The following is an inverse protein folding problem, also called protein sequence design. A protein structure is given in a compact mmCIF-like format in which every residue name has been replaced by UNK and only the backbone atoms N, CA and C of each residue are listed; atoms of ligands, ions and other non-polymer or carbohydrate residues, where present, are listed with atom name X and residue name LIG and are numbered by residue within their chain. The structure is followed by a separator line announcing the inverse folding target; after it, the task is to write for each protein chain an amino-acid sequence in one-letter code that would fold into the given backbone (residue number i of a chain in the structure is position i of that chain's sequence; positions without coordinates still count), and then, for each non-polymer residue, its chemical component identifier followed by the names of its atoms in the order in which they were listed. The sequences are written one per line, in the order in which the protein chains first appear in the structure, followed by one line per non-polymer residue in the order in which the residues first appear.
data_IF_965535145808
#
_entry.id   IF_965535145808
#
_cell.length_a   1.000
_cell.length_b   1.000
_cell.length_c   1.000
_cell.angle_alpha   90.00
_cell.angle_beta   90.00
_cell.angle_gamma   90.00
#
_symmetry.space_group_name_H-M   'P 1'
#
loop_
_entity.id
_entity.type
_entity.pdbx_description
1 polymer ?
#
# COMPACT_ATOMS: atom_id res chain seq x y z
N UNK A 1 34.34 -14.61 -35.04
CA UNK A 1 34.01 -13.16 -34.90
C UNK A 1 32.94 -12.68 -33.89
N UNK A 2 32.77 -12.57 -32.48
CA UNK A 2 31.83 -12.90 -31.41
C UNK A 2 31.99 -10.97 -31.38
N UNK A 3 31.21 -10.20 -31.88
CA UNK A 3 30.71 -8.90 -31.32
C UNK A 3 29.95 -8.64 -30.06
N UNK A 4 30.30 -9.21 -28.97
CA UNK A 4 29.71 -9.22 -27.67
C UNK A 4 29.98 -7.23 -27.23
N UNK A 5 28.71 -6.92 -27.90
CA UNK A 5 28.12 -5.48 -27.66
C UNK A 5 27.43 -5.30 -26.39
N UNK A 6 27.86 -5.11 -25.81
CA UNK A 6 27.77 -5.22 -24.03
C UNK A 6 27.57 -3.99 -23.55
N UNK A 7 25.91 -3.38 -23.18
CA UNK A 7 25.48 -2.09 -22.98
C UNK A 7 26.79 -1.02 -22.44
N UNK A 8 27.09 -0.09 -22.87
CA UNK A 8 27.95 1.05 -22.56
C UNK A 8 27.87 0.50 -20.93
N UNK A 9 28.98 1.01 -20.02
CA UNK A 9 28.87 0.74 -18.47
C UNK A 9 27.86 2.07 -17.98
N UNK A 10 28.01 3.25 -18.99
CA UNK A 10 27.04 4.70 -18.76
C UNK A 10 26.17 4.35 -18.52
N UNK A 11 25.22 3.23 -19.81
CA UNK A 11 23.72 3.00 -20.03
C UNK A 11 23.64 2.30 -18.68
N UNK A 12 24.22 1.12 -18.46
CA UNK A 12 24.05 0.38 -17.03
C UNK A 12 24.00 1.12 -15.73
N UNK A 13 24.45 1.98 -15.50
CA UNK A 13 25.24 2.34 -14.38
C UNK A 13 23.92 3.43 -14.61
N UNK A 14 22.98 4.38 -15.18
CA UNK A 14 22.06 5.38 -15.41
C UNK A 14 20.62 4.33 -15.05
N UNK A 15 20.19 3.12 -15.85
CA UNK A 15 19.28 2.23 -15.82
C UNK A 15 19.68 1.87 -14.17
N UNK A 16 20.30 1.46 -13.72
CA UNK A 16 20.72 1.18 -11.94
C UNK A 16 20.21 2.14 -11.40
N UNK A 17 20.85 3.86 -11.36
CA UNK A 17 20.24 4.70 -10.79
C UNK A 17 18.25 5.04 -10.95
N UNK A 18 17.96 5.07 -12.38
CA UNK A 18 16.77 5.29 -12.20
C UNK A 18 15.71 3.62 -11.36
N UNK A 19 16.03 2.88 -11.27
CA UNK A 19 15.36 1.50 -10.53
C UNK A 19 15.56 2.17 -9.79
N UNK A 20 16.75 2.66 -8.85
CA UNK A 20 16.88 3.14 -7.60
C UNK A 20 16.25 3.78 -7.14
N UNK A 21 15.63 4.66 -7.48
CA UNK A 21 14.89 6.14 -8.03
C UNK A 21 13.28 5.60 -7.59
N UNK A 22 13.07 4.77 -8.67
CA UNK A 22 11.64 3.95 -8.93
C UNK A 22 11.42 2.60 -7.27
N UNK A 23 12.77 2.81 -7.13
CA UNK A 23 12.73 1.76 -6.00
C UNK A 23 12.31 2.64 -4.49
N UNK A 24 12.56 4.01 -4.93
CA UNK A 24 12.74 4.62 -3.49
C UNK A 24 11.21 5.06 -3.29
N UNK A 25 10.65 5.81 -4.20
CA UNK A 25 9.46 6.20 -4.65
C UNK A 25 8.30 4.91 -4.24
N UNK A 26 8.73 3.64 -4.84
CA UNK A 26 7.67 2.88 -4.58
C UNK A 26 7.54 2.50 -2.61
N UNK A 27 8.86 2.58 -2.14
CA UNK A 27 8.97 2.57 -0.47
C UNK A 27 8.13 3.68 -0.29
N UNK A 28 8.31 4.46 -0.56
CA UNK A 28 7.42 5.82 0.45
C UNK A 28 6.02 6.00 -0.03
N UNK A 29 5.50 5.30 -1.29
CA UNK A 29 4.02 5.03 -1.64
C UNK A 29 3.71 3.83 -0.69
N UNK A 30 4.43 2.64 0.04
CA UNK A 30 4.02 1.58 0.88
C UNK A 30 4.06 2.04 1.70
N UNK A 31 4.74 3.22 3.06
CA UNK A 31 4.90 3.77 3.82
C UNK A 31 3.07 4.21 4.02
N UNK A 32 3.18 5.15 3.33
CA UNK A 32 1.83 5.97 2.84
C UNK A 32 0.42 5.29 2.94
N UNK A 33 0.54 3.85 2.13
CA UNK A 33 -0.46 3.00 2.31
C UNK A 33 -0.69 2.73 3.94
N UNK A 34 0.21 2.21 4.21
CA UNK A 34 0.69 1.40 5.64
C UNK A 34 -0.42 2.77 6.65
N UNK A 35 0.49 4.05 6.50
CA UNK A 35 -0.34 5.24 7.02
C UNK A 35 -1.78 5.25 7.04
N UNK A 36 -2.50 5.11 5.87
CA UNK A 36 -4.05 5.10 5.41
C UNK A 36 -4.74 3.99 6.05
N UNK A 37 -4.36 2.57 6.03
CA UNK A 37 -4.62 1.70 6.91
C UNK A 37 -4.55 1.92 8.04
N UNK A 38 -3.71 2.02 8.97
CA UNK A 38 -3.70 2.70 10.51
C UNK A 38 -5.27 4.18 10.74
N UNK A 39 -5.42 4.53 9.88
CA UNK A 39 -6.42 6.12 9.82
C UNK A 39 -7.84 4.72 9.57
N UNK A 40 -7.75 4.14 8.57
CA UNK A 40 -8.95 3.35 8.73
C UNK A 40 -9.44 2.50 9.66
N UNK A 41 -7.99 1.97 10.55
CA UNK A 41 -8.07 0.93 11.48
C UNK A 41 -8.69 1.68 12.52
N UNK A 42 -8.22 2.99 13.10
CA UNK A 42 -8.52 4.07 13.71
C UNK A 42 -10.01 4.29 13.86
N UNK A 43 -10.66 4.76 12.89
CA UNK A 43 -11.71 4.76 12.00
C UNK A 43 -12.75 4.07 12.59
N UNK A 44 -12.51 2.94 12.22
CA UNK A 44 -13.42 1.43 12.74
C UNK A 44 -13.02 1.39 14.02
N UNK A 45 -12.63 1.46 15.03
CA UNK A 45 -12.48 2.02 16.49
C UNK A 45 -13.27 2.71 17.15
N UNK A 46 -13.10 3.78 16.75
CA UNK A 46 -14.42 4.92 16.97
C UNK A 46 -15.80 4.81 16.60
N UNK A 47 -15.78 4.31 15.61
CA UNK A 47 -17.38 3.94 14.92
C UNK A 47 -17.71 2.55 15.90
N UNK A 48 -17.13 1.93 16.72
CA UNK A 48 -17.60 0.95 17.57
C UNK A 48 -17.48 1.14 19.27
N UNK A 49 -16.71 2.60 19.37
CA UNK A 49 -16.95 2.88 20.74
C UNK A 49 -18.19 3.45 20.90
N UNK A 50 -18.62 4.14 20.01
CA UNK A 50 -19.72 5.22 19.94
C UNK A 50 -21.08 3.98 20.17
N UNK A 51 -21.04 2.74 19.85
CA UNK A 51 -22.44 2.20 19.92
C UNK A 51 -22.37 1.59 21.11
N UNK A 52 -21.36 2.06 22.03
CA UNK A 52 -21.15 1.12 23.71
C UNK A 52 -21.81 2.50 24.87
N UNK A 53 -21.79 3.61 24.43
CA UNK A 53 -21.82 4.78 25.15
C UNK A 53 -23.63 5.07 25.09
N UNK A 54 -24.65 4.47 24.88
CA UNK A 54 -25.88 5.24 24.54
C UNK A 54 -26.30 4.76 25.74
N UNK A 55 -26.93 5.64 26.75
CA UNK A 55 -27.80 5.52 27.81
C UNK A 55 -29.20 5.11 27.05
N UNK A 56 -30.16 3.94 27.40
CA UNK A 56 -31.30 3.47 26.43
C UNK A 56 -32.84 4.02 27.45
N UNK A 57 -32.60 6.10 27.00
CA UNK A 57 -33.22 6.10 27.86
C UNK A 57 -34.29 6.96 27.18
N UNK A 58 -34.86 6.65 25.73
CA UNK A 58 -35.62 7.63 24.97
C UNK A 58 -35.45 7.60 23.16
N UNK A 59 -36.54 6.88 22.46
CA UNK A 59 -36.29 7.49 21.00
C UNK A 59 -35.05 6.69 20.21
N UNK A 60 -35.61 5.51 20.03
CA UNK A 60 -34.84 4.80 19.13
C UNK A 60 -34.67 5.54 17.60
N UNK A 61 -33.67 6.33 17.14
CA UNK A 61 -32.84 6.52 16.34
C UNK A 61 -31.98 4.88 16.02
N UNK A 62 -32.58 3.96 15.67
CA UNK A 62 -31.49 2.91 15.43
C UNK A 62 -30.77 3.16 13.82
N UNK A 63 -29.71 3.61 13.94
CA UNK A 63 -28.74 4.34 12.83
C UNK A 63 -27.99 2.64 12.55
N UNK A 64 -28.99 2.10 11.90
CA UNK A 64 -27.97 1.12 11.09
C UNK A 64 -26.82 1.13 10.53
N UNK A 65 -25.84 1.02 10.97
CA UNK A 65 -24.08 1.54 10.41
C UNK A 65 -23.64 0.31 9.87
N UNK A 66 -24.45 -0.65 9.48
CA UNK A 66 -23.61 -1.80 9.08
C UNK A 66 -22.72 -1.79 7.84
N UNK A 67 -23.26 -0.71 6.66
CA UNK A 67 -22.63 -0.06 5.62
C UNK A 67 -21.44 0.56 5.27
N UNK A 68 -21.14 1.27 7.02
CA UNK A 68 -19.57 1.77 7.63
C UNK A 68 -18.68 0.78 7.24
N UNK A 69 -18.88 -0.71 8.46
CA UNK A 69 -17.97 -1.43 8.48
C UNK A 69 -17.29 -2.26 7.29
N UNK A 70 -18.52 -2.56 6.03
CA UNK A 70 -18.06 -3.36 4.79
C UNK A 70 -17.15 -2.19 3.90
N UNK A 71 -17.59 -1.04 3.77
CA UNK A 71 -16.36 -0.23 3.10
C UNK A 71 -15.33 0.36 3.48
N UNK A 72 -14.96 0.30 5.10
CA UNK A 72 -13.63 0.22 5.52
C UNK A 72 -12.60 -1.40 5.03
N UNK A 73 -13.30 -1.74 5.42
CA UNK A 73 -13.52 -3.67 4.96
C UNK A 73 -12.47 -3.63 3.99
N UNK A 74 -13.25 -2.94 2.60
CA UNK A 74 -13.21 -2.90 1.17
C UNK A 74 -12.16 -2.30 1.13
N UNK A 75 -11.58 -1.18 1.63
CA UNK A 75 -10.82 -0.12 1.40
C UNK A 75 -9.40 -0.53 1.88
N UNK A 76 -9.41 -1.49 3.10
CA UNK A 76 -8.51 -2.10 3.13
C UNK A 76 -7.64 -3.17 2.87
N UNK A 77 -8.94 -3.33 2.06
CA UNK A 77 -8.73 -4.92 1.07
C UNK A 77 -7.85 -4.57 0.26
N UNK A 78 -8.44 -3.39 -0.43
CA UNK A 78 -7.39 -2.45 -1.96
C UNK A 78 -6.25 -2.33 -1.07
N UNK A 79 -6.40 -1.67 -0.16
CA UNK A 79 -4.75 -1.17 0.15
C UNK A 79 -3.82 -1.89 0.34
N UNK A 80 -4.29 -3.33 0.88
CA UNK A 80 -3.67 -4.54 1.13
C UNK A 80 -3.21 -4.95 -0.67
N UNK A 81 -4.24 -5.09 -1.64
CA UNK A 81 -4.15 -5.32 -2.60
C UNK A 81 -2.45 -4.61 -3.39
N UNK A 82 -3.12 -3.09 -3.25
CA UNK A 82 -1.73 -2.39 -3.60
C UNK A 82 -0.71 -2.43 -3.09
N UNK A 83 -0.77 -2.60 -2.16
CA UNK A 83 0.98 -3.49 -1.02
C UNK A 83 1.60 -3.86 -1.42
N UNK A 84 0.90 -5.43 -1.83
CA UNK A 84 1.44 -6.49 -2.51
C UNK A 84 1.97 -6.62 -3.82
N UNK A 85 1.13 -5.68 -4.70
CA UNK A 85 1.96 -5.27 -5.83
C UNK A 85 2.96 -4.62 -5.91
N UNK A 86 2.81 -3.18 -5.04
CA UNK A 86 3.84 -2.62 -5.03
C UNK A 86 5.60 -3.30 -3.99
N UNK A 87 5.34 -4.54 -3.79
CA UNK A 87 6.28 -5.07 -2.74
C UNK A 87 6.63 -6.16 -4.11
N UNK A 88 5.66 -6.57 -5.30
CA UNK A 88 6.62 -7.28 -6.25
C UNK A 88 7.10 -6.29 -6.78
N UNK A 89 6.49 -5.08 -7.01
CA UNK A 89 7.27 -4.08 -7.97
C UNK A 89 8.96 -4.18 -7.87
N UNK A 90 9.01 -3.78 -6.36
CA UNK A 90 10.65 -3.70 -5.95
C UNK A 90 11.09 -4.97 -6.18
N UNK A 91 10.81 -5.94 -5.87
CA UNK A 91 11.31 -7.57 -6.22
C UNK A 91 11.50 -7.24 -7.62
N UNK A 92 10.82 -6.69 -8.75
CA UNK A 92 11.61 -7.39 -10.48
C UNK A 92 12.44 -6.37 -10.29
N UNK A 93 12.55 -5.61 -9.35
CA UNK A 93 13.31 -4.14 -9.82
C UNK A 93 14.84 -4.30 -9.05
N UNK A 94 14.93 -5.10 -8.35
CA UNK A 94 16.01 -5.86 -7.39
C UNK A 94 16.77 -6.94 -8.39
N UNK A 95 15.80 -8.03 -8.99
CA UNK A 95 16.17 -9.02 -9.60
C UNK A 95 16.93 -8.29 -10.80
N UNK A 96 16.32 -7.45 -11.49
CA UNK A 96 16.92 -7.18 -12.22
C UNK A 96 18.31 -6.47 -12.53
N UNK A 97 18.93 -6.45 -11.72
CA UNK A 97 20.53 -6.28 -11.07
C UNK A 97 21.88 -7.42 -10.80
N UNK A 98 21.23 -8.36 -11.18
CA UNK A 98 22.21 -9.42 -11.17
C UNK A 98 22.57 -10.29 -12.28
N UNK A 99 23.90 -9.69 -13.36
CA UNK A 99 24.29 -10.58 -14.29
C UNK A 99 24.79 -11.65 -14.05
N UNK A 100 23.88 -12.90 -14.07
CA UNK A 100 25.19 -14.06 -14.01
C UNK A 100 26.55 -13.76 -14.55
#
# INVERSE_FOLDING_TARGET
MLNFAGTPPLVAMAETDSRQLIAADLRALITRIESSMRLIDAAMMEAGVLETGGDPAGSADIFVLDDVTPRYATASAALNACRAGLGHALQCLSESGTPG
#
